data_IF_816725526648
#
_entry.id   IF_816725526648
#
_cell.length_a   1.000
_cell.length_b   1.000
_cell.length_c   1.000
_cell.angle_alpha   90.00
_cell.angle_beta   90.00
_cell.angle_gamma   90.00
#
_symmetry.space_group_name_H-M   'P 1'
#
loop_
_entity.id
_entity.type
_entity.pdbx_description
1 polymer ?
#
# COMPACT_ATOMS: atom_id res chain seq x y z
N UNK A 1 -5.68 -26.78 11.63
CA UNK A 1 -6.03 -25.44 12.35
C UNK A 1 -4.71 -24.70 12.52
N UNK A 2 -3.63 -25.27 13.52
CA UNK A 2 -2.15 -24.65 13.87
C UNK A 2 -1.78 -24.76 13.11
N UNK A 3 -1.09 -25.69 12.59
CA UNK A 3 -0.37 -25.52 11.09
C UNK A 3 -1.22 -24.70 10.46
N UNK A 4 -2.23 -24.10 9.59
CA UNK A 4 -2.66 -23.07 9.36
C UNK A 4 -2.31 -21.56 9.30
N UNK A 5 -2.49 -21.54 10.54
CA UNK A 5 -1.78 -20.09 11.39
C UNK A 5 -0.44 -20.01 11.48
N UNK A 6 0.19 -21.31 11.43
CA UNK A 6 1.57 -20.84 11.62
C UNK A 6 2.48 -20.55 9.90
N UNK A 7 1.51 -21.09 8.93
CA UNK A 7 1.56 -20.95 7.85
C UNK A 7 1.34 -19.52 7.38
N UNK A 8 0.18 -18.95 7.90
CA UNK A 8 -0.17 -17.61 7.16
C UNK A 8 0.92 -16.25 8.27
N UNK A 9 1.20 -16.86 9.36
CA UNK A 9 2.19 -15.84 10.19
C UNK A 9 3.39 -16.24 9.32
N UNK A 10 3.74 -17.17 8.72
CA UNK A 10 5.16 -17.01 8.42
C UNK A 10 4.88 -16.37 6.72
N UNK A 11 3.65 -16.40 5.96
CA UNK A 11 3.32 -15.73 4.67
C UNK A 11 3.24 -14.40 5.55
N UNK A 12 2.86 -13.54 6.23
CA UNK A 12 2.45 -12.18 6.75
C UNK A 12 3.63 -11.76 7.05
N UNK A 13 5.11 -12.61 7.53
CA UNK A 13 6.06 -12.08 7.87
C UNK A 13 6.88 -11.83 6.63
N UNK A 14 6.96 -12.32 6.26
CA UNK A 14 7.72 -12.37 4.66
C UNK A 14 6.92 -11.17 3.74
N UNK A 15 5.92 -11.13 3.64
CA UNK A 15 5.03 -9.82 3.06
C UNK A 15 5.32 -8.61 4.00
N UNK A 16 5.16 -8.12 5.60
CA UNK A 16 5.67 -7.44 6.33
C UNK A 16 7.10 -6.55 5.38
N UNK A 17 8.46 -7.81 5.33
CA UNK A 17 10.15 -7.68 4.51
C UNK A 17 9.69 -7.11 3.85
N UNK A 18 9.37 -7.53 2.67
CA UNK A 18 9.15 -7.07 1.46
C UNK A 18 8.81 -5.73 1.21
N UNK A 19 7.44 -5.31 2.01
CA UNK A 19 6.59 -3.90 1.81
C UNK A 19 7.52 -2.70 2.54
N UNK A 20 8.27 -3.20 3.37
CA UNK A 20 9.35 -2.24 4.21
C UNK A 20 10.37 -2.01 3.44
N UNK A 21 11.38 -2.81 2.43
CA UNK A 21 11.94 -2.81 1.22
C UNK A 21 12.23 -2.17 0.05
N UNK A 22 10.34 -2.32 -0.53
CA UNK A 22 10.77 -2.24 -1.79
C UNK A 22 9.80 -1.67 -2.50
N UNK A 23 10.10 -1.52 -3.53
CA UNK A 23 9.38 -0.49 -4.97
C UNK A 23 7.81 -0.78 -5.00
N UNK A 24 7.02 0.34 -5.57
CA UNK A 24 5.60 0.01 -5.82
C UNK A 24 5.54 -1.14 -6.77
N UNK A 25 5.99 -1.58 -7.32
CA UNK A 25 6.02 -2.81 -8.26
C UNK A 25 6.31 -4.12 -7.66
N UNK A 26 6.90 -4.02 -6.66
CA UNK A 26 7.27 -5.04 -5.75
C UNK A 26 6.50 -5.56 -4.72
N UNK A 27 5.48 -4.20 -4.50
CA UNK A 27 4.45 -4.47 -3.43
C UNK A 27 3.45 -4.85 -4.21
N UNK A 28 2.72 -4.63 -5.20
CA UNK A 28 2.22 -5.61 -6.48
C UNK A 28 2.78 -6.88 -5.99
N UNK A 29 3.89 -7.67 -6.07
CA UNK A 29 4.38 -8.74 -6.10
C UNK A 29 4.02 -9.63 -4.99
N UNK A 30 3.36 -8.75 -3.96
CA UNK A 30 2.84 -9.35 -2.69
C UNK A 30 1.83 -9.74 -2.50
N UNK A 31 0.78 -9.54 -3.50
CA UNK A 31 -0.47 -9.81 -3.96
C UNK A 31 -0.49 -11.12 -3.37
N UNK A 32 -0.20 -12.00 -4.29
CA UNK A 32 -0.54 -13.42 -4.32
C UNK A 32 -0.27 -14.26 -2.64
N UNK A 33 0.83 -13.45 -1.85
CA UNK A 33 1.20 -14.64 -0.34
C UNK A 33 -0.07 -13.30 0.19
N UNK A 34 -0.26 -12.43 0.27
CA UNK A 34 -1.52 -11.91 0.95
C UNK A 34 -2.89 -12.75 0.72
N UNK A 35 -3.22 -12.98 -0.62
CA UNK A 35 -4.26 -13.97 -0.41
C UNK A 35 -4.14 -15.74 -0.32
N UNK A 36 -3.22 -16.01 -0.18
CA UNK A 36 -2.54 -17.58 0.50
C UNK A 36 -2.48 -17.36 2.14
N UNK A 37 -2.28 -16.50 2.36
CA UNK A 37 -2.85 -16.05 4.14
C UNK A 37 -3.62 -15.63 4.61
N UNK A 38 -4.74 -15.14 3.73
CA UNK A 38 -6.53 -15.05 3.84
C UNK A 38 -7.10 -16.13 3.50
N UNK A 39 -6.53 -17.22 2.35
CA UNK A 39 -6.99 -18.74 2.19
C UNK A 39 -7.06 -19.84 3.65
N UNK A 40 -5.46 -19.48 4.10
CA UNK A 40 -5.40 -20.29 5.34
C UNK A 40 -6.02 -19.59 6.40
N UNK A 41 -6.12 -18.42 6.22
CA UNK A 41 -7.06 -17.36 7.52
C UNK A 41 -8.54 -18.25 7.82
N UNK A 42 -8.87 -18.11 6.57
CA UNK A 42 -11.01 -18.22 6.47
C UNK A 42 -10.76 -20.17 6.45
N UNK A 43 -9.70 -20.60 6.05
CA UNK A 43 -9.71 -22.15 6.47
C UNK A 43 -9.31 -22.32 7.62
N UNK A 44 -8.84 -22.04 8.87
CA UNK A 44 -8.65 -22.06 10.10
C UNK A 44 -9.74 -21.24 11.14
N UNK A 45 -10.48 -20.66 10.50
CA UNK A 45 -12.13 -19.62 10.73
C UNK A 45 -13.18 -20.68 11.66
N UNK A 46 -12.62 -20.96 13.24
CA UNK A 46 -13.96 -21.60 13.57
C UNK A 46 -15.26 -21.54 13.54
N UNK A 47 -15.96 -22.18 12.86
CA UNK A 47 -17.61 -22.28 13.36
C UNK A 47 -18.13 -21.59 14.50
N UNK A 48 -18.82 -21.00 14.77
CA UNK A 48 -19.28 -19.98 15.89
C UNK A 48 -19.47 -21.12 17.52
N UNK A 49 -20.06 -22.08 17.25
CA UNK A 49 -20.02 -23.23 17.84
C UNK A 49 -18.73 -23.66 18.63
N UNK A 50 -17.72 -23.66 17.55
CA UNK A 50 -16.29 -24.08 17.47
C UNK A 50 -15.75 -23.14 18.13
N UNK A 51 -15.97 -21.83 18.42
CA UNK A 51 -15.47 -20.97 19.01
C UNK A 51 -15.05 -20.79 20.69
N UNK A 52 -16.45 -21.31 21.06
CA UNK A 52 -15.92 -21.72 23.03
C UNK A 52 -15.55 -22.38 22.94
N UNK A 53 -14.89 -23.52 22.17
CA UNK A 53 -14.06 -24.29 22.64
C UNK A 53 -12.41 -23.92 22.33
N UNK A 54 -12.07 -23.00 21.16
CA UNK A 54 -10.93 -22.54 21.11
C UNK A 54 -10.09 -22.62 22.17
N UNK A 55 -8.71 -23.17 21.82
CA UNK A 55 -7.78 -22.81 23.22
C UNK A 55 -7.04 -21.65 23.19
N UNK A 56 -7.36 -21.02 24.66
CA UNK A 56 -6.57 -19.48 24.45
C UNK A 56 -5.31 -18.96 23.86
N UNK A 57 -4.34 -20.30 23.87
CA UNK A 57 -3.44 -19.74 22.82
C UNK A 57 -3.80 -19.65 21.47
N UNK A 58 -4.47 -20.10 20.73
CA UNK A 58 -5.26 -19.95 18.87
C UNK A 58 -5.87 -18.85 19.19
N UNK A 59 -6.55 -18.34 20.23
CA UNK A 59 -7.32 -16.80 19.87
C UNK A 59 -6.31 -16.07 20.05
N UNK A 60 -5.19 -16.19 20.79
CA UNK A 60 -4.79 -15.29 21.02
C UNK A 60 -3.65 -14.71 19.71
N UNK A 61 -3.60 -15.90 19.01
CA UNK A 61 -2.57 -16.03 17.68
C UNK A 61 -3.40 -15.28 16.50
N UNK A 62 -4.64 -15.86 16.61
CA UNK A 62 -5.68 -15.03 15.19
C UNK A 62 -5.63 -13.70 15.49
N UNK A 63 -5.63 -13.36 16.86
CA UNK A 63 -5.79 -11.70 17.40
C UNK A 63 -4.70 -11.06 16.69
N UNK A 64 -3.41 -11.86 16.78
CA UNK A 64 -2.50 -11.39 16.90
C UNK A 64 -1.91 -10.69 15.39
N UNK A 65 -2.38 -12.42 14.58
CA UNK A 65 -2.47 -12.26 12.71
C UNK A 65 -3.61 -11.11 12.25
N UNK A 66 -4.70 -10.95 12.85
CA UNK A 66 -5.26 -10.05 12.29
C UNK A 66 -5.03 -8.14 13.06
N UNK A 67 -4.00 -8.15 13.85
CA UNK A 67 -3.53 -7.21 14.23
C UNK A 67 -2.13 -6.53 13.35
N UNK A 68 -1.63 -7.76 12.69
CA UNK A 68 -0.37 -7.96 11.92
C UNK A 68 -0.82 -7.70 10.42
N UNK A 69 -2.12 -7.49 10.06
CA UNK A 69 -2.84 -7.68 8.28
C UNK A 69 -3.23 -6.04 8.86
N UNK A 70 -3.64 -5.65 9.85
CA UNK A 70 -3.77 -4.17 9.90
C UNK A 70 -3.21 -3.43 9.87
N UNK A 71 -1.68 -3.66 10.28
CA UNK A 71 -0.49 -3.16 10.24
C UNK A 71 0.05 -3.01 8.46
N UNK A 72 -0.14 -3.76 8.07
CA UNK A 72 0.31 -4.65 6.72
C UNK A 72 -0.52 -3.59 5.46
N UNK A 73 -1.21 -3.62 5.84
CA UNK A 73 -3.04 -2.99 4.97
C UNK A 73 -2.33 -0.69 5.14
N UNK A 74 -1.98 -0.51 6.73
CA UNK A 74 -2.20 0.85 6.81
C UNK A 74 -0.12 1.10 5.87
N UNK A 75 0.40 0.09 6.30
CA UNK A 75 2.00 0.14 5.61
C UNK A 75 1.64 0.70 3.85
N UNK A 76 0.67 -0.45 2.88
CA UNK A 76 0.84 -0.41 1.75
C UNK A 76 -0.31 1.30 1.64
N UNK A 77 -1.31 1.33 1.99
CA UNK A 77 -1.83 2.52 1.79
C UNK A 77 -1.07 3.70 1.84
N UNK A 78 0.16 4.09 3.20
CA UNK A 78 0.55 5.09 2.87
C UNK A 78 1.70 5.09 2.10
N UNK A 79 2.28 4.05 1.59
CA UNK A 79 3.23 3.95 0.61
C UNK A 79 2.84 4.36 -0.98
N UNK A 80 1.57 3.71 -1.23
CA UNK A 80 0.81 4.24 -2.47
C UNK A 80 0.20 5.62 -2.01
N UNK A 81 0.29 6.34 -1.29
CA UNK A 81 -0.12 8.00 -0.82
C UNK A 81 1.63 8.57 -0.94
N UNK A 82 2.28 8.13 -0.35
CA UNK A 82 3.86 8.60 -0.90
C UNK A 82 3.90 8.37 -2.35
N UNK A 83 3.77 7.53 -3.26
CA UNK A 83 4.33 7.57 -4.16
C UNK A 83 3.51 8.65 -5.27
N UNK A 84 1.95 8.20 -4.57
CA UNK A 84 1.52 9.57 -5.59
C UNK A 84 1.43 10.90 -5.18
N UNK A 85 2.01 11.28 -4.21
CA UNK A 85 2.16 12.27 -3.55
C UNK A 85 3.82 12.90 -4.44
N UNK A 86 4.56 11.65 -4.71
CA UNK A 86 6.39 12.14 -5.60
C UNK A 86 5.72 12.01 -6.94
N UNK A 87 4.30 11.37 -7.19
CA UNK A 87 4.29 11.80 -9.15
C UNK A 87 3.29 12.66 -9.11
N UNK A 88 2.97 13.92 -8.10
CA UNK A 88 2.74 14.78 -8.39
C UNK A 88 3.84 15.57 -8.12
N UNK A 89 4.89 15.90 -7.34
CA UNK A 89 6.06 16.74 -7.33
C UNK A 89 6.55 16.50 -8.85
N UNK A 90 6.65 15.04 -9.24
CA UNK A 90 7.40 15.37 -10.59
C UNK A 90 6.64 15.87 -12.00
N UNK A 91 6.08 15.76 -11.58
CA UNK A 91 4.42 15.65 -12.73
C UNK A 91 4.92 17.63 -12.69
N UNK A 92 4.99 18.35 -11.44
CA UNK A 92 4.98 19.45 -11.46
C UNK A 92 6.29 20.38 -11.61
N UNK A 93 7.26 19.49 -11.75
CA UNK A 93 8.60 19.59 -11.92
C UNK A 93 8.89 19.74 -13.04
N UNK A 94 8.30 18.85 -14.23
CA UNK A 94 8.26 18.70 -15.63
C UNK A 94 7.56 19.37 -15.98
N UNK A 95 6.19 19.66 -16.01
CA UNK A 95 5.67 20.79 -16.25
C UNK A 95 6.19 22.15 -16.58
N UNK A 96 7.00 22.44 -15.10
CA UNK A 96 8.15 23.41 -15.37
C UNK A 96 9.12 23.43 -15.95
N UNK A 97 9.75 22.08 -16.86
CA UNK A 97 10.77 22.03 -17.39
C UNK A 97 10.42 21.77 -18.98
N UNK A 98 9.09 21.60 -19.65
CA UNK A 98 8.33 21.78 -20.78
C UNK A 98 8.10 22.66 -21.19
N UNK A 99 8.12 23.80 -20.78
CA UNK A 99 7.91 25.21 -21.00
C UNK A 99 9.18 25.45 -21.99
N UNK A 100 10.01 24.98 -22.30
CA UNK A 100 10.91 24.98 -23.92
C UNK A 100 10.04 24.42 -24.85
N UNK A 101 9.30 24.64 -24.88
CA UNK A 101 8.66 24.24 -26.44
C UNK A 101 9.31 25.50 -27.79
N UNK A 102 10.19 25.78 -28.18
CA UNK A 102 10.41 26.39 -29.37
C UNK A 102 9.47 26.34 -30.55
N UNK A 103 9.04 27.40 -30.66
CA UNK A 103 8.17 27.50 -31.82
C UNK A 103 8.89 26.80 -33.14
N UNK A 104 8.34 26.62 -34.03
CA UNK A 104 9.28 25.79 -35.19
C UNK A 104 10.44 27.29 -36.05
N UNK A 105 9.98 28.36 -35.46
CA UNK A 105 10.95 29.67 -35.37
C UNK A 105 11.40 29.98 -34.65
N UNK A 106 11.48 29.31 -33.36
CA UNK A 106 13.00 29.56 -32.43
C UNK A 106 12.77 30.57 -31.32
N UNK A 107 11.38 31.27 -31.20
CA UNK A 107 11.16 32.14 -30.50
C UNK A 107 10.66 31.48 -28.97
N UNK A 108 11.15 31.94 -27.99
CA UNK A 108 10.73 31.50 -26.67
C UNK A 108 9.11 32.22 -26.49
N UNK A 109 7.94 30.59 -26.78
CA UNK A 109 6.64 31.26 -26.03
C UNK A 109 6.36 32.01 -24.38
N UNK A 110 5.70 33.01 -24.50
CA UNK A 110 5.48 33.70 -23.27
C UNK A 110 4.81 32.44 -22.36
N UNK A 111 5.18 32.31 -21.14
CA UNK A 111 4.37 31.68 -19.80
C UNK A 111 3.05 32.41 -20.06
N UNK A 112 1.91 31.54 -19.83
CA UNK A 112 0.17 31.59 -19.82
C UNK A 112 0.81 32.05 -18.28
N UNK A 113 0.54 32.72 -17.41
CA UNK A 113 0.49 33.45 -16.47
C UNK A 113 -1.11 32.74 -15.77
N UNK A 114 -0.07 32.27 -14.43
CA UNK A 114 -1.41 31.08 -13.09
C UNK A 114 -2.54 32.52 -13.27
N UNK A 115 -3.92 31.72 -13.21
CA UNK A 115 -4.50 32.62 -13.06
C UNK A 115 -4.80 33.13 -11.45
N UNK A 116 -5.00 34.48 -11.60
CA UNK A 116 -4.98 35.18 -9.98
C UNK A 116 -6.38 34.72 -9.39
N UNK A 117 -5.30 34.13 -8.21
CA UNK A 117 -6.46 34.11 -6.95
C UNK A 117 -6.66 35.54 -6.03
N UNK A 118 -7.33 36.06 -6.58
CA UNK A 118 -8.34 37.07 -5.88
C UNK A 118 -8.50 37.02 -4.46
N UNK A 119 -7.83 36.95 -3.21
CA UNK A 119 -8.58 36.87 -1.72
C UNK A 119 -8.74 38.33 -1.76
N UNK A 120 -9.94 38.17 -1.38
CA UNK A 120 -10.47 39.85 -0.57
C UNK A 120 -10.62 39.22 0.94
N UNK A 121 -9.96 40.53 1.37
CA UNK A 121 -9.98 40.24 2.80
C UNK A 121 -10.98 41.12 3.42
#
# INVERSE_FOLDING_TARGET
MLTQVKRARGRLAAVRTQVLSSSPEEVEQCIPALEEAIACLRASEPTPDLQAELKPALKKELIALRFELGVIRRLVQRSAEFYQGWAKVLAATAAGYTAMSYTATGDPVPLAAPGSLSVKG
#
